data_IF_546687898118
#
_entry.id   IF_546687898118
#
_cell.length_a   1.000
_cell.length_b   1.000
_cell.length_c   1.000
_cell.angle_alpha   90.00
_cell.angle_beta   90.00
_cell.angle_gamma   90.00
#
_symmetry.space_group_name_H-M   'P 1'
#
loop_
_entity.id
_entity.type
_entity.pdbx_description
1 polymer ?
#
# COMPACT_ATOMS: atom_id res chain seq x y z
N UNK A 1 -15.79 16.54 -31.65
CA UNK A 1 -16.39 16.60 -30.39
C UNK A 1 -17.76 15.49 -30.41
N UNK A 2 -17.44 14.60 -29.36
CA UNK A 2 -18.68 13.55 -29.02
C UNK A 2 -17.69 12.96 -27.47
N UNK A 3 -18.80 13.51 -26.90
CA UNK A 3 -18.46 13.09 -25.17
C UNK A 3 -18.39 11.60 -24.92
N UNK A 4 -17.42 11.06 -24.13
CA UNK A 4 -17.22 9.84 -23.70
C UNK A 4 -18.24 9.73 -22.20
N UNK A 5 -19.17 9.09 -22.02
CA UNK A 5 -20.10 8.88 -20.89
C UNK A 5 -19.28 8.23 -19.63
N UNK A 6 -18.36 8.22 -19.11
CA UNK A 6 -18.31 7.36 -17.95
C UNK A 6 -19.43 6.67 -17.74
N UNK A 7 -19.62 5.60 -17.99
CA UNK A 7 -20.87 4.90 -17.11
C UNK A 7 -20.23 5.00 -15.66
N UNK A 8 -21.13 5.66 -14.22
CA UNK A 8 -21.10 5.77 -13.09
C UNK A 8 -21.46 4.40 -12.87
N UNK A 9 -21.13 3.70 -12.48
CA UNK A 9 -21.19 2.25 -11.57
C UNK A 9 -22.17 2.47 -10.59
N UNK A 10 -23.34 1.97 -10.98
CA UNK A 10 -24.40 2.32 -9.69
C UNK A 10 -23.86 1.54 -8.62
N UNK A 11 -24.09 2.30 -7.50
CA UNK A 11 -23.52 1.90 -5.98
C UNK A 11 -24.70 0.85 -5.65
N UNK A 12 -24.91 -0.44 -5.48
CA UNK A 12 -25.79 -1.71 -4.69
C UNK A 12 -25.90 -1.09 -4.09
N UNK A 13 -26.87 -0.32 -3.68
CA UNK A 13 -27.55 0.13 -2.33
C UNK A 13 -27.94 -0.78 -1.44
N UNK A 14 -27.73 -1.49 0.02
CA UNK A 14 -27.92 -2.37 0.48
C UNK A 14 -28.77 -1.80 1.34
N UNK A 15 -30.04 -2.60 1.34
CA UNK A 15 -31.40 -2.24 1.81
C UNK A 15 -31.03 -1.96 3.11
N UNK A 16 -31.84 -0.90 3.52
CA UNK A 16 -32.26 -0.25 5.31
C UNK A 16 -33.03 -1.05 6.06
N UNK A 17 -32.35 -1.43 7.44
CA UNK A 17 -32.61 -1.58 8.45
C UNK A 17 -34.15 -0.89 9.04
N UNK A 18 -35.32 -1.55 9.43
CA UNK A 18 -36.33 -0.91 9.50
C UNK A 18 -37.08 -1.39 11.19
N UNK A 19 -37.07 -0.82 12.25
CA UNK A 19 -37.39 -1.51 13.55
C UNK A 19 -38.94 -0.75 13.06
N UNK A 20 -39.54 -2.80 13.79
CA UNK A 20 -41.33 -2.41 13.43
C UNK A 20 -41.87 -2.78 14.41
N UNK A 21 -42.68 -2.16 15.17
CA UNK A 21 -43.74 -2.53 16.09
C UNK A 21 -45.07 -2.78 15.69
N UNK A 22 -45.61 -3.84 15.56
CA UNK A 22 -47.26 -3.98 14.84
C UNK A 22 -48.38 -5.27 15.62
N UNK A 23 -49.37 -5.44 15.07
CA UNK A 23 -50.31 -6.27 15.71
C UNK A 23 -50.18 -7.51 14.92
N UNK A 24 -49.99 -9.11 14.82
CA UNK A 24 -50.51 -9.69 14.52
C UNK A 24 -52.02 -10.36 14.48
N UNK A 25 -52.38 -11.49 13.05
CA UNK A 25 -53.61 -11.88 13.28
C UNK A 25 -54.37 -11.99 13.93
N UNK A 26 -54.12 -12.30 15.56
CA UNK A 26 -54.81 -12.49 16.99
C UNK A 26 -54.44 -11.48 18.01
N UNK A 27 -54.13 -10.22 17.31
CA UNK A 27 -53.89 -8.73 17.90
C UNK A 27 -53.31 -8.89 19.25
N UNK A 28 -52.35 -9.87 19.15
CA UNK A 28 -50.97 -9.43 19.59
C UNK A 28 -50.03 -8.64 19.31
N UNK A 29 -49.45 -8.27 20.34
CA UNK A 29 -48.00 -6.98 19.64
C UNK A 29 -46.79 -7.47 19.60
N UNK A 30 -46.48 -7.45 18.36
CA UNK A 30 -44.88 -8.06 18.16
C UNK A 30 -44.48 -7.30 17.59
N UNK A 31 -43.02 -7.06 18.05
CA UNK A 31 -41.58 -6.57 17.81
C UNK A 31 -40.84 -6.81 16.74
N UNK A 32 -40.25 -6.02 15.94
CA UNK A 32 -39.02 -7.39 15.13
C UNK A 32 -37.93 -5.62 14.19
N UNK A 33 -37.37 -6.35 13.35
CA UNK A 33 -36.72 -6.06 12.38
C UNK A 33 -36.93 -6.29 10.97
N UNK A 34 -36.96 -5.22 9.93
CA UNK A 34 -37.28 -6.19 8.86
C UNK A 34 -36.72 -5.15 7.95
N UNK A 35 -35.57 -5.72 7.02
CA UNK A 35 -34.74 -5.22 5.72
C UNK A 35 -35.69 -4.52 4.52
N UNK A 36 -35.58 -3.20 4.10
CA UNK A 36 -36.15 -2.73 2.90
C UNK A 36 -36.18 -1.72 2.36
N UNK A 37 -35.83 -1.39 0.85
CA UNK A 37 -35.41 -0.46 0.23
C UNK A 37 -35.99 0.87 0.65
N UNK A 38 -37.32 1.01 1.26
CA UNK A 38 -38.06 2.02 1.82
C UNK A 38 -39.07 1.24 2.67
N UNK A 39 -39.43 2.72 3.67
CA UNK A 39 -40.50 2.44 4.71
C UNK A 39 -41.81 1.88 4.21
N UNK A 40 -42.37 2.67 2.80
CA UNK A 40 -43.33 1.57 1.68
C UNK A 40 -43.53 0.75 1.81
N UNK A 41 -42.01 0.12 1.43
CA UNK A 41 -41.61 -2.15 0.91
C UNK A 41 -41.85 -2.39 2.35
N UNK A 42 -41.34 -1.67 3.31
CA UNK A 42 -40.99 -2.27 4.49
C UNK A 42 -42.75 -2.36 5.51
N UNK A 43 -43.36 -1.60 5.46
CA UNK A 43 -45.41 -1.80 5.56
C UNK A 43 -45.60 -2.70 4.89
N UNK A 44 -45.23 -2.72 3.09
CA UNK A 44 -46.15 -3.79 2.60
C UNK A 44 -45.60 -5.31 2.66
N UNK A 45 -44.14 -4.99 3.32
CA UNK A 45 -44.13 -6.81 3.79
C UNK A 45 -44.48 -6.59 4.97
N UNK A 46 -44.46 -6.20 6.00
CA UNK A 46 -45.27 -6.47 7.00
C UNK A 46 -46.35 -7.17 6.79
N UNK A 47 -47.18 -6.49 6.26
CA UNK A 47 -48.65 -6.41 5.97
C UNK A 47 -48.86 -7.83 5.29
N UNK A 48 -47.82 -8.52 4.60
CA UNK A 48 -48.20 -9.42 3.61
C UNK A 48 -47.36 -10.52 4.60
N UNK A 49 -46.30 -10.11 5.52
CA UNK A 49 -46.82 -11.47 6.77
C UNK A 49 -47.81 -11.50 7.92
N UNK A 50 -48.85 -10.77 7.78
CA UNK A 50 -50.29 -10.48 8.11
C UNK A 50 -49.86 -10.10 9.29
N UNK A 51 -48.98 -8.94 9.58
CA UNK A 51 -48.76 -7.21 10.77
C UNK A 51 -49.78 -6.62 10.22
N UNK A 52 -50.35 -6.11 11.18
CA UNK A 52 -50.30 -4.87 10.56
C UNK A 52 -49.59 -3.81 11.57
N UNK A 53 -48.86 -2.55 10.27
CA UNK A 53 -47.54 -2.03 11.49
C UNK A 53 -48.38 -1.01 11.86
N UNK A 54 -48.03 -0.87 13.13
CA UNK A 54 -48.27 0.35 14.31
C UNK A 54 -47.55 1.67 14.07
N UNK A 55 -46.01 1.30 14.33
CA UNK A 55 -44.59 1.99 14.41
C UNK A 55 -43.62 1.28 13.48
N UNK A 56 -43.55 1.65 12.00
CA UNK A 56 -42.36 1.46 11.65
C UNK A 56 -40.98 2.77 11.37
N UNK A 57 -40.13 2.40 11.79
CA UNK A 57 -38.92 3.69 12.06
C UNK A 57 -37.88 2.85 10.94
N UNK A 58 -37.05 3.67 10.57
CA UNK A 58 -35.75 3.51 10.07
C UNK A 58 -34.78 3.12 11.41
N UNK A 59 -34.31 2.30 11.22
CA UNK A 59 -32.71 1.90 12.54
C UNK A 59 -32.33 3.19 12.00
N UNK A 60 -32.15 3.68 13.81
CA UNK A 60 -31.13 4.91 13.63
C UNK A 60 -29.93 4.20 12.88
N UNK A 61 -28.81 5.14 11.96
CA UNK A 61 -27.52 4.30 11.91
C UNK A 61 -26.63 4.73 13.17
N UNK A 62 -26.02 3.73 13.89
CA UNK A 62 -25.34 3.44 14.74
C UNK A 62 -24.39 4.68 14.17
N UNK A 63 -23.97 5.87 14.79
CA UNK A 63 -22.98 6.57 14.27
C UNK A 63 -21.95 6.22 15.49
N UNK A 64 -21.55 5.37 16.21
CA UNK A 64 -21.20 4.26 16.97
C UNK A 64 -20.48 3.23 16.55
N UNK A 65 -21.30 2.63 15.34
CA UNK A 65 -21.02 1.25 14.65
C UNK A 65 -19.76 1.20 14.52
N UNK A 66 -18.80 0.16 14.44
CA UNK A 66 -17.29 0.14 14.87
C UNK A 66 -16.94 0.17 12.99
N UNK A 67 -16.31 0.97 12.83
CA UNK A 67 -16.06 1.94 11.18
C UNK A 67 -15.27 -0.07 10.66
N UNK A 68 -15.97 -0.50 9.52
CA UNK A 68 -15.99 -1.46 8.73
C UNK A 68 -14.00 -1.92 8.47
N UNK A 69 -13.75 -2.53 9.22
CA UNK A 69 -12.38 -2.94 8.81
C UNK A 69 -12.04 -2.78 6.92
N UNK A 70 -10.83 -2.05 7.20
CA UNK A 70 -10.37 -2.01 5.36
C UNK A 70 -9.69 -2.97 5.31
N UNK A 71 -9.86 -3.20 4.07
CA UNK A 71 -9.49 -4.54 3.17
C UNK A 71 -8.16 -4.28 2.86
N UNK A 72 -7.12 -5.00 3.50
CA UNK A 72 -5.50 -4.47 3.21
C UNK A 72 -5.22 -5.70 1.89
N UNK A 73 -3.69 -5.38 1.06
CA UNK A 73 -3.56 -6.46 0.36
C UNK A 73 -3.45 -7.30 0.85
N UNK A 74 -3.02 -7.85 1.70
CA UNK A 74 -2.63 -9.43 2.55
C UNK A 74 -3.61 -10.12 2.69
N UNK A 75 -5.36 -9.68 2.61
CA UNK A 75 -6.69 -9.96 3.07
C UNK A 75 -7.09 -10.78 0.90
N UNK A 76 -6.53 -9.72 0.38
CA UNK A 76 -6.28 -10.21 -1.26
C UNK A 76 -5.44 -11.47 -1.65
N UNK A 77 -4.56 -11.54 -1.28
CA UNK A 77 -3.35 -12.24 -1.23
C UNK A 77 -4.11 -14.07 -0.88
N UNK A 78 -4.44 -13.39 0.43
CA UNK A 78 -4.92 -14.94 1.24
C UNK A 78 -5.81 -15.71 0.32
N UNK A 79 -7.13 -14.28 0.01
CA UNK A 79 -8.46 -14.74 -0.99
C UNK A 79 -7.86 -15.94 -1.93
N UNK A 80 -6.72 -14.85 -2.79
CA UNK A 80 -6.27 -15.58 -4.09
C UNK A 80 -5.69 -17.43 -3.99
N UNK A 81 -4.95 -17.25 -2.88
CA UNK A 81 -4.19 -18.73 -2.26
C UNK A 81 -5.60 -19.37 -1.95
N UNK A 82 -6.07 -19.02 -0.90
CA UNK A 82 -7.97 -20.22 -1.02
C UNK A 82 -8.46 -20.58 -2.09
N UNK A 83 -8.52 -19.31 -3.17
CA UNK A 83 -9.54 -19.70 -4.24
C UNK A 83 -8.52 -20.95 -5.19
N UNK A 84 -7.47 -20.71 -5.25
CA UNK A 84 -6.36 -21.52 -6.27
C UNK A 84 -6.03 -22.86 -5.19
N UNK A 85 -6.60 -22.92 -4.08
CA UNK A 85 -6.43 -24.05 -3.63
C UNK A 85 -7.50 -25.23 -3.37
N UNK A 86 -8.55 -23.96 -3.26
CA UNK A 86 -10.34 -24.84 -3.47
C UNK A 86 -10.39 -25.02 -4.86
N UNK A 87 -10.20 -24.45 -5.91
CA UNK A 87 -10.80 -25.03 -6.91
C UNK A 87 -9.84 -26.52 -7.50
N UNK A 88 -7.86 -26.43 -7.22
CA UNK A 88 -7.13 -27.27 -7.28
C UNK A 88 -7.58 -28.69 -6.85
N UNK A 89 -8.15 -28.47 -6.09
CA UNK A 89 -8.87 -29.74 -4.87
C UNK A 89 -10.33 -30.05 -5.37
N UNK A 90 -10.56 -29.34 -6.92
CA UNK A 90 -12.42 -29.97 -7.22
C UNK A 90 -13.20 -29.49 -6.78
N UNK A 91 -13.19 -27.97 -5.94
CA UNK A 91 -14.21 -27.40 -5.26
C UNK A 91 -14.84 -26.17 -6.48
N UNK A 92 -16.02 -26.36 -6.88
CA UNK A 92 -16.55 -25.44 -7.39
C UNK A 92 -16.27 -24.38 -7.13
N UNK A 93 -15.98 -23.43 -8.04
CA UNK A 93 -15.84 -21.87 -8.08
C UNK A 93 -16.84 -21.23 -7.12
N UNK A 94 -18.36 -21.27 -7.40
CA UNK A 94 -19.29 -20.95 -6.27
C UNK A 94 -19.35 -21.49 -5.19
N UNK A 95 -18.89 -22.56 -5.00
CA UNK A 95 -18.61 -23.09 -3.50
C UNK A 95 -17.30 -22.48 -2.75
N UNK A 96 -16.45 -22.43 -3.51
CA UNK A 96 -14.80 -21.86 -3.52
C UNK A 96 -15.26 -20.41 -2.47
N UNK A 97 -16.12 -19.55 -3.17
CA UNK A 97 -16.58 -18.08 -3.52
C UNK A 97 -17.36 -17.95 -1.64
N UNK A 98 -17.89 -18.88 -1.65
CA UNK A 98 -18.88 -19.66 -0.41
C UNK A 98 -18.06 -19.67 0.64
N UNK A 99 -17.28 -20.76 0.89
CA UNK A 99 -16.72 -20.68 1.98
C UNK A 99 -15.70 -19.84 2.32
N UNK A 100 -14.60 -19.01 1.34
CA UNK A 100 -13.70 -18.12 1.88
C UNK A 100 -14.44 -17.01 2.37
N UNK A 101 -15.31 -16.69 1.72
CA UNK A 101 -16.39 -15.03 2.01
C UNK A 101 -16.95 -15.72 3.40
N UNK A 102 -17.50 -17.13 4.01
CA UNK A 102 -17.90 -17.01 5.05
C UNK A 102 -16.81 -17.38 5.88
N UNK A 103 -15.80 -17.73 5.51
CA UNK A 103 -14.64 -17.54 6.13
C UNK A 103 -13.76 -16.65 7.08
N UNK A 104 -13.96 -15.73 6.29
CA UNK A 104 -12.90 -14.59 6.28
C UNK A 104 -13.03 -13.66 7.66
N UNK A 105 -12.24 -13.39 8.36
CA UNK A 105 -12.02 -12.57 9.32
C UNK A 105 -12.61 -11.17 9.31
N UNK A 106 -12.07 -10.65 8.07
CA UNK A 106 -11.96 -9.47 7.60
C UNK A 106 -13.75 -8.78 7.18
N UNK A 107 -14.77 -8.81 8.21
CA UNK A 107 -16.00 -8.54 7.32
C UNK A 107 -16.48 -7.36 6.18
N UNK A 108 -15.40 -6.64 5.89
CA UNK A 108 -15.50 -6.05 4.52
C UNK A 108 -15.01 -6.60 3.36
N UNK A 109 -14.15 -7.87 3.65
CA UNK A 109 -13.96 -8.80 2.45
C UNK A 109 -15.04 -9.86 2.60
N UNK A 110 -15.09 -10.15 3.87
CA UNK A 110 -16.88 -11.08 3.34
C UNK A 110 -18.26 -10.76 2.45
N UNK A 111 -18.11 -9.12 2.79
CA UNK A 111 -18.96 -8.58 1.73
C UNK A 111 -18.59 -8.24 0.37
N UNK A 112 -17.62 -8.21 0.03
CA UNK A 112 -17.09 -8.11 -1.42
C UNK A 112 -16.96 -9.76 -1.85
N UNK A 113 -16.60 -10.63 -1.30
CA UNK A 113 -16.69 -11.46 -1.55
C UNK A 113 -17.63 -12.15 -2.02
N UNK A 114 -18.84 -11.94 -1.31
CA UNK A 114 -19.83 -12.51 -1.29
C UNK A 114 -20.37 -11.75 -2.55
N UNK A 115 -20.57 -10.86 -2.64
CA UNK A 115 -20.98 -10.09 -3.92
C UNK A 115 -20.38 -10.24 -5.08
N UNK A 116 -19.06 -10.55 -5.30
CA UNK A 116 -18.30 -10.97 -6.11
C UNK A 116 -19.37 -12.44 -6.69
N UNK A 117 -19.72 -13.33 -5.75
CA UNK A 117 -20.14 -14.46 -6.12
C UNK A 117 -21.65 -14.30 -6.62
N UNK A 118 -22.72 -13.30 -5.74
CA UNK A 118 -23.93 -13.20 -6.53
C UNK A 118 -23.78 -12.47 -7.80
N UNK A 119 -22.69 -11.73 -8.04
CA UNK A 119 -22.35 -11.32 -9.26
C UNK A 119 -22.14 -12.66 -10.55
N UNK A 120 -21.12 -13.48 -9.78
CA UNK A 120 -20.83 -15.13 -10.74
C UNK A 120 -22.42 -15.62 -11.14
N UNK A 121 -22.97 -16.00 -9.63
CA UNK A 121 -24.32 -16.58 -10.14
C UNK A 121 -25.02 -15.75 -10.72
N UNK A 122 -25.32 -14.83 -11.07
CA UNK A 122 -26.29 -14.25 -12.29
C UNK A 122 -25.69 -14.17 -13.13
N UNK A 123 -24.51 -15.27 -14.05
CA UNK A 123 -24.16 -15.14 -14.89
C UNK A 123 -23.21 -14.64 -15.80
N UNK A 124 -22.21 -13.47 -14.40
CA UNK A 124 -21.49 -12.81 -15.10
C UNK A 124 -19.92 -13.08 -15.06
N UNK A 125 -18.76 -12.85 -15.54
CA UNK A 125 -17.73 -13.44 -15.70
C UNK A 125 -17.04 -13.37 -14.12
N UNK A 126 -15.99 -14.55 -13.56
CA UNK A 126 -15.45 -14.08 -12.69
C UNK A 126 -14.63 -12.51 -13.12
N UNK A 127 -13.70 -12.47 -14.09
CA UNK A 127 -13.02 -11.13 -14.51
C UNK A 127 -13.72 -9.74 -14.08
N UNK A 128 -15.14 -9.63 -14.86
CA UNK A 128 -15.98 -8.53 -14.85
C UNK A 128 -16.22 -8.27 -13.61
N UNK A 129 -16.59 -9.02 -12.50
CA UNK A 129 -17.07 -9.14 -11.48
C UNK A 129 -16.10 -8.34 -10.28
N UNK A 130 -14.69 -8.92 -10.36
CA UNK A 130 -13.27 -8.33 -9.97
C UNK A 130 -13.02 -6.63 -10.46
N UNK A 131 -13.25 -6.83 -11.97
CA UNK A 131 -13.38 -5.32 -12.47
C UNK A 131 -13.72 -4.75 -11.23
N UNK A 132 -15.24 -4.53 -11.21
CA UNK A 132 -16.15 -3.90 -10.19
C UNK A 132 -15.33 -2.84 -9.26
N UNK A 133 -14.01 -3.85 -8.32
CA UNK A 133 -13.08 -3.57 -7.66
C UNK A 133 -11.62 -3.03 -7.68
N UNK A 134 -11.63 -1.68 -8.76
CA UNK A 134 -10.10 -1.86 -9.61
C UNK A 134 -9.44 -1.12 -8.01
N UNK A 135 -9.75 -1.10 -6.73
CA UNK A 135 -8.93 -0.67 -5.59
C UNK A 135 -8.69 -1.79 -5.06
N UNK A 136 -8.93 -3.67 -5.44
CA UNK A 136 -8.41 -4.23 -4.95
C UNK A 136 -7.83 -5.14 -5.87
N UNK A 137 -8.25 -5.26 -7.04
CA UNK A 137 -7.77 -5.99 -8.02
C UNK A 137 -7.65 -5.17 -9.44
N UNK A 138 -6.00 -5.28 -9.85
CA UNK A 138 -5.54 -4.35 -10.49
C UNK A 138 -5.81 -5.01 -11.93
N UNK A 139 -5.52 -4.67 -13.07
CA UNK A 139 -6.27 -4.59 -14.68
C UNK A 139 -4.99 -5.85 -14.98
N UNK A 140 -4.21 -6.02 -14.00
CA UNK A 140 -2.82 -7.57 -14.14
C UNK A 140 -3.74 -8.23 -13.66
N UNK A 141 -4.67 -8.48 -12.44
CA UNK A 141 -5.41 -9.37 -11.77
C UNK A 141 -6.25 -9.73 -12.63
N UNK A 142 -7.27 -8.85 -13.45
CA UNK A 142 -8.53 -9.08 -13.73
C UNK A 142 -8.18 -9.73 -15.43
N UNK A 143 -7.36 -9.18 -16.06
CA UNK A 143 -6.56 -9.81 -17.06
C UNK A 143 -6.09 -11.17 -17.40
N UNK A 144 -5.24 -11.75 -16.18
CA UNK A 144 -4.87 -13.15 -16.42
C UNK A 144 -6.30 -14.20 -15.45
N UNK A 145 -7.24 -13.56 -14.95
CA UNK A 145 -8.54 -14.14 -14.58
C UNK A 145 -9.45 -14.51 -15.86
N UNK A 146 -9.71 -13.26 -16.07
CA UNK A 146 -9.96 -13.31 -17.89
C UNK A 146 -9.59 -14.56 -18.80
N UNK A 147 -7.83 -14.56 -18.88
CA UNK A 147 -7.27 -15.20 -20.02
C UNK A 147 -7.63 -16.77 -19.60
N UNK A 148 -7.61 -16.80 -17.90
CA UNK A 148 -7.84 -18.23 -17.81
C UNK A 148 -9.39 -19.02 -17.82
N UNK A 149 -10.20 -18.06 -17.68
CA UNK A 149 -11.49 -18.35 -17.79
C UNK A 149 -11.87 -18.43 -19.43
N UNK A 150 -11.11 -17.82 -20.12
CA UNK A 150 -11.33 -18.17 -21.63
C UNK A 150 -10.36 -19.39 -22.41
N UNK A 151 -9.46 -19.63 -21.70
CA UNK A 151 -8.61 -20.47 -22.09
C UNK A 151 -9.03 -22.12 -20.98
N UNK A 152 -9.75 -21.89 -20.17
CA UNK A 152 -10.06 -22.90 -19.12
C UNK A 152 -8.80 -23.62 -18.45
N UNK A 153 -7.82 -22.88 -18.21
CA UNK A 153 -6.54 -22.90 -17.54
C UNK A 153 -6.72 -21.98 -15.90
N UNK A 154 -7.61 -21.54 -15.61
CA UNK A 154 -8.13 -20.38 -14.56
C UNK A 154 -7.53 -21.26 -13.30
N UNK A 155 -7.50 -22.84 -12.99
CA UNK A 155 -6.90 -22.95 -11.66
C UNK A 155 -5.55 -22.66 -11.70
N UNK A 156 -4.28 -22.77 -12.90
CA UNK A 156 -3.28 -22.68 -13.31
C UNK A 156 -2.98 -21.33 -12.90
N UNK A 157 -3.72 -20.57 -13.57
CA UNK A 157 -3.30 -18.75 -13.55
C UNK A 157 -3.73 -18.36 -11.96
N UNK A 158 -4.78 -18.98 -11.32
CA UNK A 158 -4.33 -18.68 -10.00
C UNK A 158 -3.62 -18.61 -8.95
N UNK A 159 -2.96 -19.87 -9.27
CA UNK A 159 -1.55 -20.10 -8.68
C UNK A 159 -0.26 -18.83 -8.87
N UNK A 160 -1.01 -18.95 -10.07
CA UNK A 160 0.67 -18.00 -10.67
C UNK A 160 0.22 -16.37 -10.01
N UNK A 161 -1.37 -15.99 -10.04
CA UNK A 161 -1.85 -14.84 -9.35
C UNK A 161 -1.57 -14.93 -8.27
N UNK A 162 -1.58 -15.66 -7.01
CA UNK A 162 -1.30 -16.37 -5.90
C UNK A 162 0.11 -15.89 -5.37
N UNK A 163 0.92 -16.48 -5.95
CA UNK A 163 2.57 -16.18 -5.66
C UNK A 163 3.11 -15.18 -5.64
N UNK A 164 2.65 -14.51 -6.96
CA UNK A 164 2.49 -13.05 -7.23
C UNK A 164 2.15 -12.18 -6.38
N UNK A 165 0.93 -12.37 -5.90
CA UNK A 165 0.42 -11.30 -4.66
C UNK A 165 1.48 -11.90 -3.26
N UNK A 166 1.47 -12.73 -3.20
CA UNK A 166 2.02 -13.43 -1.67
C UNK A 166 4.08 -12.94 -1.68
N UNK A 167 4.13 -12.72 -2.89
CA UNK A 167 5.99 -12.47 -2.93
C UNK A 167 5.86 -11.05 -3.66
N UNK A 168 4.56 -10.65 -3.52
CA UNK A 168 4.82 -8.87 -3.60
C UNK A 168 4.77 -8.11 -2.24
N UNK A 169 3.51 -8.72 -1.55
CA UNK A 169 3.61 -8.35 0.08
C UNK A 169 4.23 -8.67 0.65
N UNK A 170 5.16 -9.80 0.81
CA UNK A 170 6.45 -9.95 1.15
C UNK A 170 7.38 -9.19 0.93
N UNK A 171 7.91 -8.98 -0.24
CA UNK A 171 9.00 -7.71 -0.63
C UNK A 171 8.31 -6.32 -0.02
N UNK A 172 7.31 -6.11 -0.12
CA UNK A 172 6.63 -4.67 0.52
C UNK A 172 7.33 -4.91 2.14
N UNK A 173 6.67 -6.15 2.53
CA UNK A 173 6.93 -6.56 4.37
C UNK A 173 8.10 -6.02 4.53
N UNK A 174 8.62 -6.71 3.68
CA UNK A 174 10.53 -7.02 4.73
C UNK A 174 11.11 -4.95 3.83
N UNK A 175 11.15 -4.75 2.89
CA UNK A 175 11.14 -3.19 3.01
C UNK A 175 10.38 -2.29 4.32
N UNK A 176 9.50 -2.88 4.64
CA UNK A 176 8.38 -1.89 5.59
C UNK A 176 9.04 -2.44 6.85
N UNK A 177 9.69 -3.35 7.42
CA UNK A 177 10.38 -4.32 8.39
C UNK A 177 11.56 -3.42 8.79
N UNK A 178 12.36 -3.07 7.55
CA UNK A 178 13.72 -3.03 7.26
C UNK A 178 13.81 -1.24 7.85
N UNK A 179 13.07 -0.43 7.20
CA UNK A 179 12.40 0.70 7.81
C UNK A 179 12.07 1.19 9.66
N UNK A 180 11.25 0.29 9.91
CA UNK A 180 10.73 0.28 11.32
C UNK A 180 11.92 0.59 12.36
N UNK A 181 13.51 -0.28 12.18
CA UNK A 181 13.88 -0.01 12.96
C UNK A 181 14.80 1.56 13.47
N UNK A 182 15.51 1.94 11.93
CA UNK A 182 15.91 3.01 11.79
C UNK A 182 14.39 4.04 12.00
N UNK A 183 13.77 4.15 11.90
CA UNK A 183 12.97 5.16 12.42
C UNK A 183 12.23 5.12 13.61
N UNK A 184 12.13 4.07 14.61
CA UNK A 184 11.94 4.13 15.86
C UNK A 184 12.99 4.66 16.53
N UNK A 185 14.52 4.73 16.29
CA UNK A 185 15.71 4.88 17.20
C UNK A 185 15.58 6.37 16.53
N UNK A 186 15.14 7.08 15.11
CA UNK A 186 15.06 8.50 15.01
C UNK A 186 14.22 9.37 16.39
N UNK A 187 13.23 8.50 16.00
CA UNK A 187 11.82 8.74 16.73
C UNK A 187 12.03 9.30 18.61
N UNK A 188 12.65 8.10 19.36
CA UNK A 188 12.88 7.89 20.20
C UNK A 188 14.42 8.94 20.75
N UNK A 189 15.50 9.06 19.43
CA UNK A 189 16.17 10.00 20.03
C UNK A 189 15.68 11.48 19.99
N UNK A 190 15.16 11.92 18.76
CA UNK A 190 14.57 13.26 18.84
C UNK A 190 13.42 13.47 19.74
N UNK A 191 12.44 12.47 20.81
CA UNK A 191 11.41 12.56 21.63
C UNK A 191 13.02 12.78 23.04
N UNK A 192 13.66 12.28 23.09
CA UNK A 192 14.99 12.22 23.99
C UNK A 192 15.49 13.94 23.99
N UNK A 193 15.71 14.36 23.05
CA UNK A 193 16.59 15.44 22.61
C UNK A 193 15.39 16.83 23.17
N UNK A 194 13.84 16.21 22.48
CA UNK A 194 13.34 17.52 22.92
C UNK A 194 12.85 17.70 24.24
N UNK A 195 13.12 16.69 24.95
CA UNK A 195 12.59 16.28 26.62
C UNK A 195 14.49 17.56 27.15
N UNK A 196 15.43 17.36 26.67
CA UNK A 196 16.63 17.89 27.13
C UNK A 196 16.86 19.16 26.59
N UNK A 197 16.12 19.69 24.99
CA UNK A 197 15.82 20.90 25.18
C UNK A 197 14.75 21.87 26.27
N UNK A 198 13.53 21.28 25.97
CA UNK A 198 12.60 22.12 26.73
C UNK A 198 12.40 21.78 27.91
N UNK A 199 13.36 20.74 29.16
CA UNK A 199 13.33 21.10 30.26
C UNK A 199 14.64 21.05 30.84
N UNK A 200 15.47 20.44 29.90
CA UNK A 200 16.68 20.61 30.80
C UNK A 200 17.82 21.73 31.01
N UNK A 201 17.85 21.97 29.56
CA UNK A 201 18.46 23.24 29.11
C UNK A 201 18.01 24.73 29.60
N UNK A 202 17.00 25.11 29.99
CA UNK A 202 16.35 26.62 31.14
C UNK A 202 16.54 26.23 31.64
N UNK A 203 16.67 25.01 32.95
CA UNK A 203 17.20 24.91 33.85
C UNK A 203 18.68 25.16 34.18
N UNK A 204 19.57 25.38 33.10
CA UNK A 204 20.92 25.18 33.33
C UNK A 204 21.06 26.53 32.91
N UNK A 205 20.12 27.18 31.69
CA UNK A 205 20.25 28.80 31.61
C UNK A 205 19.97 29.55 32.87
N UNK A 206 19.01 29.02 33.87
CA UNK A 206 18.79 30.03 34.81
C UNK A 206 19.42 30.05 36.09
N UNK A 207 20.21 28.89 35.85
CA UNK A 207 21.35 28.64 37.03
C UNK A 207 22.43 29.55 36.44
N UNK A 208 22.71 29.47 35.21
CA UNK A 208 24.11 30.66 34.73
C UNK A 208 23.39 31.76 34.98
N UNK A 209 22.36 32.40 35.15
CA UNK A 209 21.80 33.84 35.25
C UNK A 209 22.32 34.24 36.34
N UNK A 210 22.01 33.56 37.35
CA UNK A 210 22.84 33.65 38.62
C UNK A 210 24.16 34.08 39.00
N UNK A 211 24.97 33.59 37.50
CA UNK A 211 26.54 33.74 38.34
C UNK A 211 26.74 34.91 37.13
N UNK A 212 26.03 36.09 36.82
CA UNK A 212 26.53 37.24 35.96
C UNK A 212 27.53 36.87 35.17
N UNK A 213 27.98 36.05 34.83
CA UNK A 213 28.95 35.41 33.36
C UNK A 213 28.48 35.25 32.27
N UNK A 214 29.16 35.80 31.52
CA UNK A 214 28.85 35.83 29.83
C UNK A 214 28.97 34.20 29.18
N UNK A 215 27.65 33.83 29.02
CA UNK A 215 27.63 32.48 28.43
C UNK A 215 28.95 32.53 27.18
N UNK A 216 29.54 30.88 26.73
CA UNK A 216 29.87 31.21 25.74
C UNK A 216 29.22 30.87 24.43
N UNK A 217 29.66 30.45 23.33
CA UNK A 217 28.96 30.88 22.40
C UNK A 217 28.38 29.60 21.64
N UNK A 218 28.89 28.54 22.50
CA UNK A 218 28.19 27.64 22.00
C UNK A 218 26.62 27.06 22.94
N UNK A 219 26.69 27.38 23.95
CA UNK A 219 25.94 26.93 25.03
C UNK A 219 24.36 28.17 24.68
N UNK A 220 24.95 29.69 23.71
CA UNK A 220 24.14 30.59 23.67
C UNK A 220 23.60 30.00 22.61
N UNK A 221 24.06 29.22 21.92
CA UNK A 221 23.28 29.25 20.28
C UNK A 221 22.26 27.90 20.87
N UNK A 222 22.35 26.89 21.95
CA UNK A 222 21.83 25.62 22.40
C UNK A 222 20.43 26.72 22.69
N UNK A 223 20.66 26.93 24.03
CA UNK A 223 19.90 28.22 24.78
C UNK A 223 18.75 28.38 23.73
N UNK A 224 19.25 29.62 22.65
CA UNK A 224 18.29 29.96 21.22
C UNK A 224 17.44 28.84 20.88
N UNK A 225 17.87 28.24 20.21
CA UNK A 225 17.64 26.44 20.29
C UNK A 225 16.50 26.23 20.80
N UNK A 226 16.93 25.61 22.57
CA UNK A 226 16.07 25.62 23.22
C UNK A 226 14.61 26.55 23.34
N UNK A 227 14.75 27.83 23.41
CA UNK A 227 13.58 28.75 23.13
C UNK A 227 12.69 28.03 21.93
N UNK A 228 12.74 28.13 21.34
CA UNK A 228 12.07 27.85 20.11
C UNK A 228 11.82 26.55 20.60
N UNK A 229 12.43 25.28 20.41
CA UNK A 229 11.41 24.46 21.22
C UNK A 229 10.37 24.65 21.84
N UNK A 230 10.95 25.63 23.32
CA UNK A 230 9.84 25.67 24.50
C UNK A 230 8.63 26.38 23.66
N UNK A 231 8.62 27.40 22.95
CA UNK A 231 7.77 28.08 22.51
C UNK A 231 6.90 27.52 21.15
N UNK A 232 7.42 26.89 20.22
CA UNK A 232 7.26 26.01 18.80
C UNK A 232 6.94 24.86 18.89
N UNK A 233 7.37 24.42 19.66
CA UNK A 233 7.81 22.28 20.12
C UNK A 233 6.01 22.07 19.11
N UNK A 234 4.70 22.13 19.18
CA UNK A 234 3.76 21.88 18.57
C UNK A 234 3.80 22.17 17.18
N UNK A 235 4.55 23.51 16.71
CA UNK A 235 4.44 24.05 15.40
C UNK A 235 5.28 23.47 14.67
N UNK A 236 6.42 22.61 15.14
CA UNK A 236 7.73 21.70 15.04
C UNK A 236 7.01 20.32 14.28
N UNK A 237 6.23 20.09 15.52
CA UNK A 237 5.42 18.62 14.97
C UNK A 237 4.56 18.91 14.18
N UNK A 238 3.54 19.71 14.16
CA UNK A 238 2.02 20.11 13.61
C UNK A 238 2.88 19.90 11.85
N UNK A 239 4.28 21.22 11.54
CA UNK A 239 5.26 21.34 10.65
C UNK A 239 5.19 19.64 9.70
N UNK A 240 6.29 18.89 10.90
CA UNK A 240 6.72 17.44 10.22
C UNK A 240 5.53 16.34 10.02
N UNK A 241 4.31 16.49 10.84
CA UNK A 241 3.45 15.43 10.13
C UNK A 241 2.49 16.40 9.51
N UNK A 242 1.74 17.07 9.48
CA UNK A 242 1.29 17.81 8.30
C UNK A 242 2.30 17.76 6.85
N UNK A 243 3.61 17.81 6.92
CA UNK A 243 4.40 17.50 5.33
C UNK A 243 4.57 16.32 5.19
N UNK A 244 4.13 15.42 5.64
CA UNK A 244 4.46 13.66 5.42
C UNK A 244 3.05 13.36 5.25
N UNK A 245 1.67 14.02 5.69
CA UNK A 245 0.50 13.34 5.23
C UNK A 245 0.50 14.46 3.77
N UNK A 246 1.21 15.21 3.73
CA UNK A 246 0.65 16.29 2.47
C UNK A 246 1.75 15.80 1.16
N UNK A 247 2.54 15.39 2.09
CA UNK A 247 3.24 14.56 0.31
C UNK A 247 2.86 13.41 0.40
N UNK A 248 2.16 12.66 1.37
CA UNK A 248 0.97 11.35 1.22
C UNK A 248 -0.18 11.30 0.45
N UNK A 249 -0.79 12.38 0.82
CA UNK A 249 -1.81 12.73 -0.18
C UNK A 249 -1.70 13.12 -1.64
N UNK A 250 -0.71 13.91 -1.70
CA UNK A 250 -0.44 14.75 -2.78
C UNK A 250 0.28 13.53 -3.78
N UNK A 251 0.84 12.89 -3.77
CA UNK A 251 1.40 11.41 -4.19
C UNK A 251 0.25 10.96 -4.73
N UNK A 252 -0.99 10.11 -3.89
CA UNK A 252 -2.30 9.52 -4.30
C UNK A 252 -2.93 10.72 -5.46
N UNK A 253 -2.67 11.91 -5.43
CA UNK A 253 -3.90 12.99 -6.15
C UNK A 253 -3.13 12.98 -7.43
N UNK A 254 -1.92 13.36 -7.82
CA UNK A 254 -0.81 13.88 -8.52
C UNK A 254 -0.04 12.90 -8.89
N UNK A 255 -0.30 12.96 -10.64
CA UNK A 255 0.91 12.04 -11.27
C UNK A 255 2.26 12.63 -11.46
N UNK A 256 2.14 14.22 -11.53
CA UNK A 256 2.89 15.01 -11.69
C UNK A 256 3.86 15.14 -10.52
N UNK A 257 3.06 15.00 -9.21
CA UNK A 257 3.97 15.05 -7.62
C UNK A 257 4.45 13.50 -7.97
N UNK A 258 4.21 12.43 -8.15
CA UNK A 258 4.53 10.84 -8.26
C UNK A 258 5.76 10.70 -9.31
N UNK A 259 5.55 11.32 -10.18
CA UNK A 259 6.76 11.39 -11.30
C UNK A 259 8.07 12.31 -10.48
N UNK A 260 7.72 13.60 -10.25
CA UNK A 260 9.07 14.07 -9.36
C UNK A 260 9.34 13.35 -8.27
N UNK A 261 8.44 12.83 -7.14
CA UNK A 261 9.18 11.90 -6.40
C UNK A 261 9.74 10.66 -6.62
N UNK A 262 9.25 10.01 -7.49
CA UNK A 262 9.80 8.95 -8.27
C UNK A 262 11.11 9.01 -8.71
N UNK A 263 11.59 10.46 -9.48
CA UNK A 263 12.84 10.76 -9.82
C UNK A 263 13.65 11.14 -8.75
N UNK A 264 13.45 12.01 -8.19
CA UNK A 264 14.07 12.18 -6.72
C UNK A 264 14.57 10.66 -6.06
N UNK A 265 13.53 10.03 -6.04
CA UNK A 265 13.68 8.78 -4.86
C UNK A 265 15.30 7.95 -5.75
N UNK A 266 14.97 7.70 -7.17
CA UNK A 266 16.00 7.83 -8.01
C UNK A 266 17.62 7.77 -7.86
N UNK A 267 17.66 9.31 -7.65
CA UNK A 267 18.71 9.86 -7.45
C UNK A 267 19.26 9.94 -5.82
N UNK A 268 18.54 9.42 -4.99
CA UNK A 268 19.09 9.56 -3.85
C UNK A 268 20.13 7.78 -3.48
N UNK A 269 21.27 8.13 -2.94
CA UNK A 269 22.20 7.26 -3.06
C UNK A 269 22.11 6.07 -1.81
N UNK A 270 22.43 4.68 -2.75
CA UNK A 270 21.30 3.82 -2.01
C UNK A 270 20.15 3.05 -1.39
N UNK A 271 19.24 4.75 -1.54
CA UNK A 271 17.67 4.24 -2.05
C UNK A 271 17.38 3.85 -3.29
N UNK A 272 18.25 5.17 -4.00
CA UNK A 272 17.70 4.85 -6.23
C UNK A 272 18.07 3.79 -6.29
N UNK A 273 19.41 2.81 -5.62
CA UNK A 273 19.91 1.72 -6.37
C UNK A 273 18.58 0.16 -6.05
N UNK A 274 18.19 0.03 -4.69
CA UNK A 274 17.41 -0.40 -4.31
C UNK A 274 15.81 -0.01 -5.08
N UNK A 275 15.85 0.90 -5.49
CA UNK A 275 14.23 1.42 -6.13
C UNK A 275 14.49 0.44 -7.87
N UNK A 276 15.79 0.93 -8.31
CA UNK A 276 15.86 0.31 -9.38
C UNK A 276 16.06 -0.85 -9.63
N UNK A 277 16.76 -1.71 -8.86
CA UNK A 277 16.90 -3.40 -8.92
C UNK A 277 15.50 -3.50 -8.01
N UNK A 278 14.38 -3.09 -7.47
CA UNK A 278 13.44 -3.60 -7.20
C UNK A 278 11.98 -3.51 -8.50
N UNK A 279 12.38 -2.37 -9.05
CA UNK A 279 11.51 -2.58 -10.37
C UNK A 279 11.59 -2.96 -11.45
N UNK A 280 13.34 -3.72 -11.26
CA UNK A 280 13.45 -4.51 -12.40
C UNK A 280 12.75 -5.69 -11.88
N UNK A 281 13.00 -6.15 -11.03
CA UNK A 281 12.54 -7.48 -10.02
C UNK A 281 11.48 -7.58 -10.20
N UNK A 282 10.26 -6.89 -10.38
CA UNK A 282 8.60 -6.25 -10.30
C UNK A 282 8.36 -6.77 -12.25
N UNK A 283 9.35 -5.92 -12.62
CA UNK A 283 9.03 -6.16 -14.26
C UNK A 283 9.17 -6.97 -14.70
N UNK A 284 10.21 -7.92 -14.30
CA UNK A 284 10.56 -9.61 -14.74
C UNK A 284 9.20 -10.46 -14.33
N UNK A 285 9.12 -10.47 -12.92
CA UNK A 285 8.60 -11.33 -12.06
C UNK A 285 6.93 -11.16 -12.93
N UNK A 286 6.74 -9.54 -13.17
CA UNK A 286 4.78 -9.65 -13.68
C UNK A 286 5.13 -10.26 -15.18
N UNK A 287 5.93 -9.82 -15.66
CA UNK A 287 5.93 -10.36 -17.00
C UNK A 287 6.77 -11.93 -17.39
N UNK A 288 7.05 -12.37 -16.58
CA UNK A 288 7.37 -14.02 -16.70
C UNK A 288 6.19 -14.54 -16.11
N UNK A 289 5.03 -13.87 -15.33
CA UNK A 289 4.32 -14.73 -14.83
C UNK A 289 3.08 -14.77 -16.02
N UNK A 290 3.40 -13.43 -16.57
CA UNK A 290 2.32 -13.30 -17.81
C UNK A 290 2.89 -13.82 -18.67
N UNK A 291 3.64 -14.14 -19.14
CA UNK A 291 4.09 -14.97 -20.67
C UNK A 291 3.66 -16.44 -20.22
N UNK A 292 3.96 -16.62 -19.00
CA UNK A 292 3.84 -18.15 -18.23
C UNK A 292 2.54 -18.61 -18.54
N UNK A 293 1.38 -17.70 -18.67
CA UNK A 293 0.08 -17.76 -18.59
C UNK A 293 -0.13 -17.71 -20.17
N UNK A 294 0.42 -17.46 -20.84
CA UNK A 294 -0.62 -17.12 -22.07
C UNK A 294 -0.51 -16.03 -22.63
N UNK A 295 -0.28 -15.07 -22.23
CA UNK A 295 -0.61 -13.83 -22.42
C UNK A 295 -0.21 -13.02 -23.54
N UNK A 296 -0.51 -12.48 -24.31
CA UNK A 296 0.38 -12.11 -25.82
C UNK A 296 1.43 -10.82 -24.75
N UNK A 297 2.59 -11.27 -25.33
CA UNK A 297 3.44 -10.15 -25.44
C UNK A 297 3.07 -8.85 -25.40
N UNK A 298 2.81 -8.33 -25.93
CA UNK A 298 2.10 -6.62 -25.98
C UNK A 298 1.05 -6.27 -25.32
N UNK A 299 0.39 -7.04 -24.74
CA UNK A 299 -0.82 -7.14 -23.85
C UNK A 299 -0.09 -7.44 -22.62
N UNK A 300 0.61 -8.27 -22.16
CA UNK A 300 1.51 -8.38 -21.08
C UNK A 300 2.33 -7.30 -20.37
N UNK A 301 2.81 -6.67 -21.65
CA UNK A 301 3.62 -5.10 -21.08
C UNK A 301 2.63 -3.87 -20.71
N UNK A 302 1.83 -3.83 -21.25
CA UNK A 302 0.67 -3.34 -20.78
C UNK A 302 0.01 -3.35 -19.44
N UNK A 303 -0.18 -4.56 -18.81
CA UNK A 303 0.07 -5.21 -17.42
C UNK A 303 1.14 -4.39 -16.47
N UNK A 304 2.61 -5.22 -17.33
CA UNK A 304 3.35 -5.00 -17.15
C UNK A 304 4.30 -3.98 -16.46
N UNK A 305 3.74 -2.84 -17.12
CA UNK A 305 3.61 -1.48 -16.77
C UNK A 305 3.18 -0.70 -15.65
N UNK A 306 2.09 -1.53 -15.39
CA UNK A 306 1.29 -1.25 -14.13
C UNK A 306 1.87 -1.28 -12.81
N UNK A 307 2.49 -2.52 -12.98
CA UNK A 307 2.92 -3.28 -12.07
C UNK A 307 4.75 -3.10 -11.52
N UNK A 308 5.28 -1.99 -12.22
CA UNK A 308 6.84 -2.19 -11.99
C UNK A 308 6.89 -1.14 -10.40
N UNK A 309 5.88 -0.29 -10.07
CA UNK A 309 5.71 0.53 -8.87
C UNK A 309 6.36 1.52 -9.16
N UNK A 310 7.42 1.91 -10.15
CA UNK A 310 7.95 3.02 -10.64
C UNK A 310 7.49 3.17 -12.04
N UNK A 311 7.39 4.91 -12.30
CA UNK A 311 6.26 5.63 -13.14
C UNK A 311 7.66 5.52 -14.47
N UNK A 312 8.82 5.83 -13.85
CA UNK A 312 9.71 5.92 -15.07
C UNK A 312 9.77 4.69 -16.10
N UNK A 313 9.85 3.30 -14.74
CA UNK A 313 9.66 2.03 -16.22
C UNK A 313 9.04 1.95 -16.83
N UNK A 314 7.13 2.03 -15.65
CA UNK A 314 6.43 1.97 -16.24
C UNK A 314 6.46 3.20 -17.95
N UNK A 315 6.77 3.90 -17.92
CA UNK A 315 6.87 4.42 -19.25
C UNK A 315 7.67 4.24 -20.01
N UNK A 316 8.82 3.51 -19.31
CA UNK A 316 9.93 3.14 -20.74
C UNK A 316 8.83 1.63 -20.87
N UNK A 317 8.26 0.88 -20.50
CA UNK A 317 7.54 -0.35 -20.56
C UNK A 317 6.47 -0.14 -21.71
N UNK A 318 5.84 0.64 -21.73
CA UNK A 318 4.69 1.25 -22.95
C UNK A 318 5.75 1.44 -23.75
N UNK A 319 6.51 2.79 -23.72
CA UNK A 319 7.78 2.65 -25.48
C UNK A 319 7.83 1.48 -26.06
N UNK A 320 8.97 0.53 -25.03
CA UNK A 320 9.25 -0.78 -25.70
C UNK A 320 7.60 -1.96 -25.86
N UNK A 321 6.89 -1.19 -25.71
CA UNK A 321 5.40 -2.19 -25.96
C UNK A 321 4.91 -1.62 -27.61
N UNK A 322 5.09 -0.43 -27.72
CA UNK A 322 4.74 0.37 -29.22
C UNK A 322 5.99 0.09 -30.17
N UNK A 323 7.12 -0.09 -29.85
CA UNK A 323 8.41 -0.79 -30.72
C UNK A 323 8.41 -2.65 -31.02
N UNK A 324 7.84 -3.10 -29.66
CA UNK A 324 7.50 -4.39 -30.07
C UNK A 324 6.23 -4.39 -30.97
N UNK A 325 5.01 -3.84 -30.81
CA UNK A 325 3.96 -4.08 -31.91
C UNK A 325 4.47 -3.70 -33.02
N UNK A 326 5.16 -2.58 -33.17
CA UNK A 326 5.82 -2.50 -35.00
C UNK A 326 6.61 -3.56 -35.44
N UNK A 327 7.10 -4.71 -34.53
CA UNK A 327 7.90 -5.87 -35.16
C UNK A 327 9.48 -5.51 -34.18
N UNK A 328 9.63 -4.83 -33.46
CA UNK A 328 10.82 -4.35 -32.94
C UNK A 328 11.24 -5.72 -31.64
N UNK A 329 12.24 -6.37 -32.01
CA UNK A 329 12.64 -7.35 -31.13
C UNK A 329 12.42 -6.79 -29.33
N UNK A 330 12.43 -6.94 -28.51
CA UNK A 330 12.09 -6.76 -27.17
C UNK A 330 13.53 -6.98 -26.42
N UNK A 331 14.77 -7.38 -26.32
CA UNK A 331 15.89 -7.05 -26.26
C UNK A 331 16.37 -5.68 -27.19
N UNK A 332 16.14 -5.29 -28.23
CA UNK A 332 16.42 -4.27 -29.01
C UNK A 332 15.73 -3.07 -27.90
N UNK A 333 14.44 -3.12 -27.53
CA UNK A 333 13.44 -2.36 -27.41
C UNK A 333 14.20 -1.57 -25.60
N UNK A 334 14.93 -2.91 -25.17
CA UNK A 334 15.42 -2.52 -23.83
C UNK A 334 16.38 -1.87 -23.79
N UNK A 335 17.38 -2.29 -24.93
CA UNK A 335 18.65 -1.10 -25.01
C UNK A 335 18.06 0.28 -25.49
N UNK A 336 17.41 0.66 -25.99
CA UNK A 336 17.12 1.92 -26.85
C UNK A 336 16.43 2.80 -25.45
N UNK A 337 15.97 1.90 -24.63
CA UNK A 337 15.10 2.32 -23.22
C UNK A 337 16.30 3.10 -22.03
N UNK A 338 17.77 2.07 -22.23
CA UNK A 338 18.85 2.45 -21.45
C UNK A 338 18.52 2.26 -19.96
N UNK A 339 17.47 1.94 -19.18
CA UNK A 339 17.20 1.50 -18.17
C UNK A 339 17.42 0.12 -17.37
N UNK A 340 17.33 -0.86 -18.31
CA UNK A 340 18.07 -2.40 -17.63
C UNK A 340 19.62 -2.48 -17.85
N UNK A 341 19.76 -3.13 -17.06
CA UNK A 341 21.40 -3.74 -16.98
C UNK A 341 21.64 -4.65 -18.15
N UNK A 342 23.07 -5.00 -18.45
CA UNK A 342 23.25 -5.52 -19.77
C UNK A 342 22.85 -7.18 -19.65
N UNK A 343 23.21 -7.77 -18.47
CA UNK A 343 22.71 -9.23 -18.02
C UNK A 343 21.04 -9.30 -17.60
N UNK A 344 20.22 -8.55 -17.70
CA UNK A 344 18.25 -8.41 -18.17
C UNK A 344 18.16 -8.02 -19.58
N UNK A 345 19.25 -7.81 -20.40
CA UNK A 345 19.08 -7.24 -22.08
C UNK A 345 19.55 -8.95 -22.59
N UNK A 346 20.35 -9.29 -22.19
CA UNK A 346 20.87 -10.62 -22.66
C UNK A 346 20.06 -11.96 -22.37
N UNK A 347 19.46 -11.73 -21.02
CA UNK A 347 18.84 -13.02 -20.83
C UNK A 347 17.09 -13.14 -21.41
N UNK A 348 16.95 -11.85 -21.99
CA UNK A 348 15.48 -11.56 -22.76
C UNK A 348 16.07 -12.21 -24.05
N UNK A 349 17.42 -11.65 -24.37
CA UNK A 349 17.43 -11.96 -26.28
C UNK A 349 18.19 -13.19 -25.82
N UNK A 350 18.16 -14.19 -25.25
CA UNK A 350 18.52 -15.51 -25.05
C UNK A 350 16.84 -16.51 -24.78
N UNK A 351 15.88 -15.99 -24.01
CA UNK A 351 14.86 -15.93 -23.56
C UNK A 351 13.64 -16.17 -25.51
N UNK A 352 13.70 -15.01 -25.70
CA UNK A 352 13.29 -14.29 -26.93
C UNK A 352 13.33 -15.08 -28.02
N UNK A 353 15.11 -15.87 -28.61
CA UNK A 353 15.78 -16.82 -29.24
C UNK A 353 15.29 -18.15 -28.95
N UNK A 354 15.15 -18.21 -27.77
CA UNK A 354 14.74 -20.02 -27.58
C UNK A 354 13.48 -20.21 -27.05
N UNK A 355 12.51 -19.61 -27.11
CA UNK A 355 11.04 -19.54 -26.66
C UNK A 355 10.89 -19.40 -25.71
N UNK A 356 11.85 -19.38 -24.55
CA UNK A 356 12.19 -19.61 -23.03
C UNK A 356 12.23 -18.36 -22.05
N UNK A 357 11.09 -17.17 -22.92
CA UNK A 357 11.31 -15.67 -21.83
C UNK A 357 10.74 -16.18 -20.37
N UNK A 358 9.37 -16.66 -20.48
CA UNK A 358 9.18 -17.20 -19.02
C UNK A 358 10.14 -17.19 -18.12
N UNK A 359 10.96 -18.87 -18.59
CA UNK A 359 12.05 -18.91 -17.80
C UNK A 359 13.49 -17.95 -17.57
N UNK A 360 13.83 -17.46 -18.55
CA UNK A 360 14.67 -16.51 -18.76
C UNK A 360 14.16 -15.33 -17.64
N UNK A 361 13.06 -14.94 -17.57
CA UNK A 361 12.34 -13.35 -16.83
C UNK A 361 12.38 -14.00 -15.47
N UNK A 362 11.88 -15.36 -14.98
CA UNK A 362 11.71 -15.57 -13.78
C UNK A 362 13.22 -15.66 -13.02
N UNK A 363 14.08 -16.01 -14.18
CA UNK A 363 15.48 -16.24 -13.69
C UNK A 363 15.99 -14.37 -13.00
N UNK A 364 15.76 -13.65 -13.72
CA UNK A 364 16.00 -12.27 -13.57
C UNK A 364 15.55 -11.94 -12.45
N UNK A 365 14.06 -11.98 -12.36
CA UNK A 365 13.22 -11.85 -11.29
C UNK A 365 13.95 -12.71 -10.00
N UNK A 366 14.55 -13.64 -9.32
CA UNK A 366 15.27 -14.19 -8.26
C UNK A 366 16.08 -13.70 -8.00
N UNK A 367 16.98 -13.24 -9.49
CA UNK A 367 18.35 -12.50 -8.99
C UNK A 367 18.28 -10.91 -8.41
N UNK A 368 16.92 -10.23 -9.08
CA UNK A 368 17.11 -8.79 -8.68
C UNK A 368 16.26 -9.36 -7.39
N UNK A 369 15.28 -9.60 -6.99
CA UNK A 369 14.82 -10.53 -6.04
C UNK A 369 15.46 -10.14 -4.63
N UNK A 370 16.87 -11.12 -4.70
CA UNK A 370 18.05 -11.36 -3.86
C UNK A 370 18.88 -10.07 -3.63
N UNK A 371 19.19 -9.42 -5.18
CA UNK A 371 20.13 -8.25 -4.57
C UNK A 371 19.09 -7.15 -4.19
N UNK A 372 18.12 -6.95 -4.42
CA UNK A 372 17.02 -6.00 -3.35
C UNK A 372 17.02 -6.35 -2.09
N UNK A 373 16.88 -7.71 -1.80
CA UNK A 373 17.28 -8.39 -0.22
C UNK A 373 18.54 -7.49 0.38
N UNK A 374 19.71 -8.15 -0.37
CA UNK A 374 21.13 -7.51 0.20
C UNK A 374 21.44 -6.25 0.09
N UNK A 375 20.72 -5.05 -0.40
CA UNK A 375 20.38 -3.68 -0.87
C UNK A 375 19.80 -3.37 0.47
N UNK A 376 18.78 -3.70 1.07
CA UNK A 376 17.98 -3.89 2.13
C UNK A 376 18.74 -4.04 3.64
N UNK A 377 19.37 -4.72 3.53
CA UNK A 377 20.36 -5.28 4.60
C UNK A 377 21.38 -4.50 4.50
N UNK A 378 22.15 -4.34 3.51
CA UNK A 378 23.34 -3.55 3.74
C UNK A 378 22.85 -1.90 4.09
N UNK A 379 21.94 -1.02 3.59
CA UNK A 379 21.17 -0.41 4.07
C UNK A 379 21.01 0.01 5.13
N UNK A 380 20.60 -0.72 5.83
CA UNK A 380 20.25 -1.55 7.32
C UNK A 380 21.54 -1.47 7.88
N UNK A 381 22.42 -1.71 7.54
CA UNK A 381 23.92 -1.98 8.35
C UNK A 381 24.57 -0.50 8.67
N UNK A 382 24.28 0.38 7.08
CA UNK A 382 25.13 1.09 7.12
C UNK A 382 23.98 2.41 7.95
N UNK A 383 23.29 2.80 8.15
CA UNK A 383 21.64 3.53 8.91
C UNK A 383 22.60 3.57 10.74
N UNK A 384 23.16 2.01 11.04
CA UNK A 384 23.68 2.33 12.37
C UNK A 384 24.49 3.12 13.01
N UNK A 385 25.80 2.84 12.25
CA UNK A 385 26.98 4.47 12.43
C UNK A 385 26.62 5.38 12.32
N UNK A 386 25.80 5.47 10.73
CA UNK A 386 25.17 7.47 10.95
C UNK A 386 24.71 7.62 11.86
N UNK A 387 23.58 6.58 12.28
CA UNK A 387 22.80 7.11 13.82
C UNK A 387 23.64 7.23 14.77
N UNK A 388 24.56 6.69 15.56
CA UNK A 388 26.07 6.65 16.35
C UNK A 388 26.46 7.96 16.36
N UNK A 389 26.82 8.75 14.79
CA UNK A 389 27.58 9.76 14.46
C UNK A 389 26.87 10.73 14.74
N UNK A 390 25.53 10.67 14.01
CA UNK A 390 24.43 11.99 14.41
C UNK A 390 24.21 11.81 16.27
N UNK A 391 23.32 11.20 16.80
CA UNK A 391 23.43 10.84 18.02
C UNK A 391 24.35 11.24 18.76
N UNK A 392 25.51 10.64 18.77
CA UNK A 392 26.97 11.03 19.41
C UNK A 392 26.99 12.47 19.48
N UNK A 393 27.05 13.31 17.84
CA UNK A 393 26.85 14.49 18.00
C UNK A 393 25.56 15.48 18.67
N UNK A 394 24.83 15.07 18.34
CA UNK A 394 23.80 15.76 19.17
C UNK A 394 24.13 15.94 20.73
N UNK A 395 24.34 14.85 21.36
CA UNK A 395 24.29 14.56 22.94
C UNK A 395 25.61 15.08 22.95
N UNK A 396 26.52 14.75 22.28
CA UNK A 396 27.87 15.50 22.56
C UNK A 396 28.08 16.87 22.48
N UNK A 397 27.58 17.65 21.52
CA UNK A 397 26.98 18.88 21.50
C UNK A 397 26.22 19.44 22.53
N UNK A 398 25.34 19.10 23.27
CA UNK A 398 24.53 19.72 24.34
C UNK A 398 25.52 19.45 25.80
N UNK A 399 26.07 17.92 25.45
CA UNK A 399 26.90 18.17 26.66
C UNK A 399 27.76 19.03 27.23
N UNK A 400 28.36 19.15 25.98
CA UNK A 400 29.50 20.19 26.10
C UNK A 400 29.25 21.45 26.32
N UNK A 401 28.08 21.92 25.22
CA UNK A 401 27.44 23.09 25.52
C UNK A 401 26.98 23.60 27.35
N UNK A 402 26.77 22.37 28.08
CA UNK A 402 26.47 22.61 29.51
C UNK A 402 27.14 22.62 30.38
N UNK A 403 28.47 22.20 29.86
CA UNK A 403 29.54 21.79 30.81
C UNK A 403 30.68 22.83 30.90
N UNK A 404 30.68 23.39 29.76
CA UNK A 404 31.72 24.90 28.88
C UNK A 404 32.13 25.54 30.11
N UNK A 405 30.28 26.70 30.12
CA UNK A 405 29.97 27.80 31.17
C UNK A 405 31.22 27.21 32.93
N UNK A 406 30.88 26.14 32.88
CA UNK A 406 31.13 25.37 34.41
C UNK A 406 32.87 25.59 34.14
N UNK A 407 33.74 25.40 33.15
CA UNK A 407 35.11 25.42 33.31
C UNK A 407 35.38 26.87 33.17
N UNK A 408 35.11 27.96 32.63
CA UNK A 408 34.76 28.97 32.23
C UNK A 408 34.76 30.17 33.54
N UNK A 409 33.71 29.59 34.51
CA UNK A 409 33.58 30.37 35.57
C UNK A 409 34.77 29.61 36.99
N UNK A 410 34.86 28.40 36.24
CA UNK A 410 36.38 27.49 37.41
C UNK A 410 37.79 27.97 37.13
N UNK A 411 37.45 28.48 35.86
CA UNK A 411 38.87 29.39 35.32
C UNK A 411 39.14 30.76 36.16
N UNK A 412 37.83 31.57 36.57
CA UNK A 412 37.84 33.02 36.66
C UNK A 412 37.94 33.04 38.02
N UNK A 413 37.60 32.32 38.92
CA UNK A 413 37.83 31.92 40.86
C UNK A 413 39.70 31.37 40.55
#
# INVERSE_FOLDING_TARGET
>A
MAQAQAAKAKKVKVPDIFLWQGTNKQGRKVKGQISAENLNQAKMDLRRQGITPLKVRKKPKDLFAPRKPKIKPSDIAVFSRMLATMMSSGVPLMQSLQIIGEGHENSSMQEMILAIKADVESGTSLAESLSKYPHHFDDLYVNLINAGEQSGALETLLHEIAAYQEKTEALKAKIKKALVYPASIVVVAFIVTAILMIFVIPQFESLFKGFGADLPGLTKLVIRVSEVFQEKWWLIFGIIIGAIYAAMESRKRSRKVQHFLDRMLLKIPVVGEIMRKAAIARFARTFSTMFKAGVPMVEAMTSVAGATGNVVFGEATLVMRDDVATGTQLNKAMIDVELFPNMVVQMVAIGEESGSLDAMLAKVAEFFESEVDDAVDNMTALLEPLIMVFLGGIVGTLVIAMYLPIFKLGAAI
#
